data_IF_872704837587
#
_entry.id   IF_872704837587
#
_cell.length_a   1.000
_cell.length_b   1.000
_cell.length_c   1.000
_cell.angle_alpha   90.00
_cell.angle_beta   90.00
_cell.angle_gamma   90.00
#
_symmetry.space_group_name_H-M   'P 1'
#
loop_
_entity.id
_entity.type
_entity.pdbx_description
1 polymer ?
#
# COMPACT_ATOMS: atom_id res chain seq x y z
N UNK A 1 1.69 19.23 -9.56
CA UNK A 1 2.69 18.17 -9.22
C UNK A 1 2.42 17.06 -10.64
N UNK A 2 3.77 16.95 -11.07
CA UNK A 2 4.44 16.01 -12.61
C UNK A 2 4.38 14.53 -11.84
N UNK A 3 3.26 13.76 -11.31
CA UNK A 3 3.26 12.47 -11.18
C UNK A 3 2.44 11.42 -11.25
N UNK A 4 2.39 10.89 -12.48
CA UNK A 4 1.55 9.75 -12.81
C UNK A 4 2.26 9.55 -14.30
N UNK A 5 3.28 8.51 -13.99
CA UNK A 5 3.90 7.35 -15.23
C UNK A 5 3.76 6.60 -14.41
N UNK A 6 2.58 5.50 -14.75
CA UNK A 6 2.97 4.15 -14.52
C UNK A 6 3.89 3.52 -15.43
N UNK A 7 4.91 2.51 -14.96
CA UNK A 7 6.30 2.17 -15.56
C UNK A 7 6.03 0.49 -15.59
N UNK A 8 5.71 0.20 -16.73
CA UNK A 8 5.78 -0.88 -17.74
C UNK A 8 6.69 -0.58 -18.55
N UNK A 9 8.16 -1.71 -17.76
CA UNK A 9 9.23 -2.11 -18.45
C UNK A 9 8.93 -3.31 -19.17
N UNK A 10 9.42 -3.53 -20.66
CA UNK A 10 9.37 -4.86 -21.37
C UNK A 10 10.57 -4.82 -22.31
N UNK A 11 11.15 -6.48 -22.31
CA UNK A 11 12.07 -6.43 -23.57
C UNK A 11 11.66 -6.51 -24.64
N UNK A 12 11.88 -5.90 -25.83
CA UNK A 12 11.50 -5.55 -27.29
C UNK A 12 11.11 -6.92 -28.11
N UNK A 13 10.98 -8.15 -27.40
CA UNK A 13 10.93 -9.45 -28.46
C UNK A 13 10.25 -10.46 -27.48
N UNK A 14 8.94 -10.80 -27.72
CA UNK A 14 8.36 -12.39 -26.90
C UNK A 14 9.28 -13.40 -27.16
N UNK A 15 10.36 -13.64 -26.68
CA UNK A 15 10.35 -15.13 -26.67
C UNK A 15 9.40 -16.19 -26.50
N UNK A 16 9.13 -16.87 -27.28
CA UNK A 16 8.44 -17.92 -27.87
C UNK A 16 8.09 -18.74 -26.08
N UNK A 17 7.35 -18.08 -24.87
CA UNK A 17 6.97 -18.98 -23.59
C UNK A 17 5.63 -19.43 -24.39
N UNK A 18 5.08 -20.42 -24.36
CA UNK A 18 3.81 -21.18 -24.36
C UNK A 18 2.44 -20.73 -23.77
N UNK A 19 3.24 -19.93 -22.38
CA UNK A 19 1.64 -19.07 -22.03
C UNK A 19 2.33 -17.30 -21.71
N UNK A 20 2.88 -17.39 -22.08
CA UNK A 20 3.34 -15.69 -21.45
C UNK A 20 4.41 -15.61 -20.52
N UNK A 21 5.01 -14.83 -20.55
CA UNK A 21 6.30 -14.37 -19.35
C UNK A 21 5.88 -14.11 -17.83
N UNK A 22 6.65 -14.45 -17.05
CA UNK A 22 6.09 -14.33 -15.42
C UNK A 22 6.02 -12.28 -15.24
N UNK A 23 5.59 -12.18 -14.47
CA UNK A 23 5.34 -10.81 -14.17
C UNK A 23 6.30 -9.98 -12.59
N UNK A 24 6.87 -9.99 -12.47
CA UNK A 24 7.13 -9.11 -11.28
C UNK A 24 6.65 -7.79 -10.59
N UNK A 25 6.01 -7.46 -10.29
CA UNK A 25 5.80 -6.33 -9.60
C UNK A 25 6.43 -5.98 -8.10
N UNK A 26 6.67 -4.65 -8.54
CA UNK A 26 7.38 -3.75 -7.41
C UNK A 26 6.70 -3.11 -6.41
N UNK A 27 6.78 -3.11 -5.14
CA UNK A 27 5.67 -2.08 -4.21
C UNK A 27 6.62 -1.30 -3.55
N UNK A 28 7.53 -0.37 -3.89
CA UNK A 28 8.20 0.67 -2.96
C UNK A 28 7.85 1.12 -1.44
N UNK A 29 9.10 1.14 -0.52
CA UNK A 29 9.08 1.53 0.66
C UNK A 29 8.94 2.93 1.06
N UNK A 30 9.35 2.99 2.28
CA UNK A 30 9.19 4.79 2.54
C UNK A 30 8.40 4.87 3.97
N UNK A 31 8.25 4.13 5.00
CA UNK A 31 7.11 4.13 6.12
C UNK A 31 5.91 4.44 5.75
N UNK A 32 5.45 4.20 4.83
CA UNK A 32 4.05 4.25 4.41
C UNK A 32 3.89 5.93 4.11
N UNK A 33 4.90 6.35 4.40
CA UNK A 33 4.93 8.02 4.17
C UNK A 33 5.45 8.94 2.83
N UNK A 34 6.16 8.45 2.80
CA UNK A 34 7.46 8.47 1.22
C UNK A 34 7.05 7.21 0.31
N UNK A 35 8.37 7.71 -0.79
CA UNK A 35 8.72 6.45 -1.49
C UNK A 35 7.70 7.35 -2.72
N UNK A 36 8.61 6.25 -3.65
CA UNK A 36 7.94 6.92 -5.38
C UNK A 36 8.65 5.54 -6.49
N UNK A 37 7.73 4.94 -7.38
CA UNK A 37 7.90 4.03 -8.38
C UNK A 37 9.17 4.49 -8.94
N UNK A 38 9.54 6.39 -9.40
CA UNK A 38 9.87 6.57 -10.53
C UNK A 38 11.52 6.99 -10.05
N UNK A 39 11.95 6.33 -8.39
CA UNK A 39 13.30 6.33 -8.07
C UNK A 39 14.24 5.93 -9.08
N UNK A 40 15.53 6.35 -9.63
CA UNK A 40 16.06 5.31 -10.59
C UNK A 40 16.41 4.21 -10.07
N UNK A 41 16.99 3.82 -8.44
CA UNK A 41 17.32 2.81 -7.87
C UNK A 41 16.44 1.61 -8.05
N UNK A 42 14.75 2.22 -8.70
CA UNK A 42 14.07 1.35 -8.93
C UNK A 42 13.88 1.17 -10.80
N UNK A 43 14.60 1.44 -11.09
CA UNK A 43 14.99 1.34 -13.04
C UNK A 43 15.05 -0.11 -13.02
N UNK A 44 13.72 -1.05 -13.77
CA UNK A 44 13.75 -2.28 -13.94
C UNK A 44 14.35 -2.40 -15.29
N UNK A 45 14.84 -2.10 -16.30
CA UNK A 45 15.86 -2.21 -17.46
C UNK A 45 16.89 -3.85 -17.09
N UNK A 46 17.32 -3.21 -16.20
CA UNK A 46 18.37 -4.35 -16.09
C UNK A 46 17.63 -5.95 -15.83
N UNK A 47 16.53 -5.81 -14.99
CA UNK A 47 15.88 -6.99 -14.36
C UNK A 47 15.01 -7.76 -15.49
N UNK A 48 14.34 -6.55 -16.36
CA UNK A 48 12.97 -7.35 -17.32
C UNK A 48 13.74 -7.96 -18.19
N UNK A 49 15.35 -7.24 -19.16
CA UNK A 49 16.50 -8.06 -19.64
C UNK A 49 16.94 -9.15 -19.22
N UNK A 50 18.06 -9.18 -18.49
CA UNK A 50 18.86 -10.19 -18.26
C UNK A 50 17.96 -11.55 -17.22
N UNK A 51 16.49 -10.94 -16.85
CA UNK A 51 15.62 -11.73 -16.48
C UNK A 51 14.85 -12.34 -17.53
N UNK A 52 14.91 -12.27 -18.52
CA UNK A 52 13.36 -12.27 -19.37
C UNK A 52 12.10 -12.54 -19.07
N UNK A 53 11.58 -11.02 -17.97
CA UNK A 53 10.54 -11.04 -17.62
C UNK A 53 10.11 -9.78 -17.29
N UNK A 54 8.66 -9.14 -17.49
CA UNK A 54 7.86 -8.30 -17.19
C UNK A 54 8.15 -7.84 -15.77
N UNK A 55 8.23 -6.45 -15.75
CA UNK A 55 8.57 -5.61 -14.25
C UNK A 55 8.02 -4.65 -14.58
N UNK A 56 6.49 -4.60 -13.65
CA UNK A 56 6.15 -3.63 -13.41
C UNK A 56 5.83 -2.55 -11.90
N UNK A 57 5.57 -1.37 -11.89
CA UNK A 57 5.56 -1.06 -10.42
C UNK A 57 4.80 0.38 -10.96
N UNK A 58 4.12 0.83 -9.29
CA UNK A 58 2.89 1.91 -9.43
C UNK A 58 3.47 2.58 -7.98
N UNK A 59 2.36 3.81 -8.19
CA UNK A 59 2.67 4.81 -7.32
C UNK A 59 1.25 4.41 -6.79
N UNK A 60 1.18 4.48 -4.98
CA UNK A 60 0.24 4.65 -4.35
C UNK A 60 0.15 5.68 -3.64
N UNK A 61 -1.14 5.87 -3.11
CA UNK A 61 -1.13 7.12 -1.92
C UNK A 61 -0.41 6.50 -0.95
N UNK A 62 0.28 7.83 -0.34
CA UNK A 62 1.08 7.99 1.20
C UNK A 62 0.49 8.63 2.20
N UNK A 63 0.77 8.40 3.16
CA UNK A 63 0.53 9.39 4.32
C UNK A 63 -0.70 9.48 4.95
N UNK A 64 -1.35 10.43 5.30
CA UNK A 64 -2.33 11.03 5.49
C UNK A 64 -3.66 10.79 3.88
N UNK A 65 -2.75 11.10 2.99
CA UNK A 65 -3.57 11.08 1.76
C UNK A 65 -4.15 9.19 1.25
N UNK A 66 -3.13 8.49 2.04
CA UNK A 66 -3.24 7.15 1.72
C UNK A 66 -3.97 6.24 2.96
N UNK A 67 -3.89 6.79 4.31
CA UNK A 67 -4.14 6.38 5.38
C UNK A 67 -5.00 6.82 6.48
N UNK A 68 -5.50 8.18 6.29
CA UNK A 68 -6.67 8.84 7.49
C UNK A 68 -7.30 7.84 7.35
N UNK A 69 -7.61 7.33 8.99
CA UNK A 69 -8.83 6.57 9.54
C UNK A 69 -9.86 7.29 10.03
N UNK A 70 -11.38 8.28 9.81
CA UNK A 70 -12.28 8.35 10.67
C UNK A 70 -13.28 7.61 10.58
N UNK A 71 -13.53 6.61 9.93
CA UNK A 71 -14.65 5.70 9.78
C UNK A 71 -15.66 5.74 11.15
N UNK A 72 -15.07 5.47 12.12
CA UNK A 72 -15.11 4.69 13.88
C UNK A 72 -15.92 6.11 14.36
N UNK A 73 -15.55 6.88 13.78
CA UNK A 73 -16.53 8.53 14.76
C UNK A 73 -17.15 9.23 14.16
N UNK A 74 -17.23 8.44 12.24
CA UNK A 74 -18.23 9.27 11.47
C UNK A 74 -19.46 8.39 10.72
N UNK A 75 -20.87 8.01 12.05
CA UNK A 75 -21.56 7.00 11.40
C UNK A 75 -22.60 7.38 10.40
N UNK A 76 -22.42 6.34 9.31
CA UNK A 76 -23.26 6.67 8.25
C UNK A 76 -22.34 7.20 7.19
N UNK A 77 -21.37 7.48 7.63
CA UNK A 77 -20.48 7.95 6.62
C UNK A 77 -18.90 7.72 6.26
N UNK A 78 -18.75 5.93 6.53
CA UNK A 78 -17.94 4.83 6.60
C UNK A 78 -16.87 5.22 5.46
N UNK A 79 -16.81 5.58 4.10
CA UNK A 79 -16.76 5.58 2.87
C UNK A 79 -15.95 6.75 2.73
N UNK A 80 -16.21 7.98 3.74
CA UNK A 80 -15.49 9.41 3.72
C UNK A 80 -14.03 8.81 4.07
N UNK A 81 -13.67 8.44 4.66
CA UNK A 81 -12.23 8.53 5.67
C UNK A 81 -11.90 7.00 5.83
N UNK A 82 -11.90 5.69 5.26
CA UNK A 82 -12.26 4.39 5.58
C UNK A 82 -10.45 4.00 5.82
N UNK A 83 -9.44 4.77 6.21
CA UNK A 83 -8.40 4.06 5.99
C UNK A 83 -7.45 2.98 4.57
N UNK A 84 -6.77 3.17 4.58
CA UNK A 84 -6.26 2.00 3.82
C UNK A 84 -6.10 2.10 2.57
N UNK A 85 -6.52 3.39 1.78
CA UNK A 85 -6.84 3.55 0.53
C UNK A 85 -5.53 3.31 -0.02
N UNK A 86 -4.44 3.98 0.21
CA UNK A 86 -3.24 3.21 -0.47
C UNK A 86 -2.91 1.84 -0.22
N UNK A 87 -3.73 1.02 0.26
CA UNK A 87 -3.52 -0.53 0.18
C UNK A 87 -4.76 -0.84 -0.99
N UNK A 88 -5.71 0.16 -1.12
CA UNK A 88 -6.51 -0.19 -2.08
C UNK A 88 -6.24 0.07 -3.23
N UNK A 89 -5.51 1.01 -3.68
CA UNK A 89 -4.32 1.62 -4.73
C UNK A 89 -3.91 0.57 -5.15
N UNK A 90 -2.95 0.15 -4.53
CA UNK A 90 -2.13 -1.32 -4.98
C UNK A 90 -3.14 -2.50 -4.97
N UNK A 91 -4.32 -2.53 -4.46
CA UNK A 91 -5.39 -3.78 -4.75
C UNK A 91 -5.57 -3.49 -6.00
N UNK A 92 -5.79 -2.17 -6.43
CA UNK A 92 -6.47 -2.18 -8.42
C UNK A 92 -5.53 -1.65 -9.05
N UNK A 93 -4.47 -1.66 -8.65
CA UNK A 93 -3.43 -1.85 -9.67
C UNK A 93 -2.50 -3.16 -10.16
N UNK A 94 -2.95 -4.46 -8.88
CA UNK A 94 -2.43 -5.32 -9.45
C UNK A 94 -3.77 -5.98 -9.79
N UNK A 95 -4.92 -5.73 -9.98
CA UNK A 95 -6.24 -6.01 -10.53
C UNK A 95 -5.81 -5.65 -11.42
N UNK A 96 -5.62 -4.66 -12.53
CA UNK A 96 -5.71 -3.71 -13.42
C UNK A 96 -4.05 -4.48 -14.31
N UNK A 97 -3.33 -4.92 -13.58
CA UNK A 97 -2.11 -5.58 -14.13
C UNK A 97 -2.33 -6.94 -14.32
N UNK A 98 -2.97 -7.50 -13.49
CA UNK A 98 -3.47 -9.04 -13.86
C UNK A 98 -4.51 -9.07 -15.25
N UNK A 99 -5.58 -8.11 -15.15
CA UNK A 99 -6.10 -7.85 -16.53
C UNK A 99 -5.52 -7.96 -17.96
N UNK A 100 -4.59 -6.94 -17.26
CA UNK A 100 -3.93 -6.61 -18.84
C UNK A 100 -2.57 -7.41 -18.99
N UNK A 101 -2.26 -8.46 -18.49
CA UNK A 101 -1.23 -9.14 -18.37
C UNK A 101 -0.59 -9.51 -19.69
N UNK A 102 -1.76 -10.31 -19.90
CA UNK A 102 -1.42 -10.70 -21.72
C UNK A 102 -1.33 -9.76 -23.42
N UNK A 103 -1.95 -8.88 -23.01
CA UNK A 103 -1.66 -7.62 -23.80
C UNK A 103 0.15 -6.99 -23.78
N UNK A 104 0.48 -7.17 -22.47
CA UNK A 104 2.24 -6.82 -22.12
C UNK A 104 2.70 -8.23 -23.11
N UNK A 105 2.14 -9.26 -23.41
CA UNK A 105 3.02 -10.46 -23.16
C UNK A 105 3.26 -11.79 -21.85
N UNK A 106 2.41 -11.27 -20.77
CA UNK A 106 2.67 -12.06 -19.47
C UNK A 106 1.64 -12.61 -19.29
N UNK A 107 1.86 -13.82 -18.39
CA UNK A 107 0.97 -15.21 -17.87
C UNK A 107 0.54 -13.90 -16.38
N UNK A 108 -1.18 -13.46 -16.61
CA UNK A 108 -1.93 -13.66 -15.71
C UNK A 108 -1.74 -14.50 -13.88
N UNK A 109 -1.75 -15.70 -14.52
CA UNK A 109 -0.95 -16.36 -13.00
C UNK A 109 0.11 -16.86 -13.02
N UNK A 110 1.18 -16.13 -13.53
CA UNK A 110 2.44 -16.12 -12.91
C UNK A 110 3.37 -14.89 -12.49
N UNK A 111 2.07 -14.14 -11.77
CA UNK A 111 2.38 -12.66 -10.81
C UNK A 111 3.38 -12.93 -9.55
N UNK A 112 4.34 -12.10 -9.09
CA UNK A 112 5.38 -12.15 -7.74
C UNK A 112 5.08 -10.92 -7.32
N UNK A 113 4.47 -10.30 -6.90
CA UNK A 113 5.16 -9.55 -5.55
C UNK A 113 6.21 -9.10 -5.29
N UNK A 114 6.90 -7.95 -4.72
CA UNK A 114 8.23 -8.04 -4.07
C UNK A 114 8.21 -6.11 -4.19
N UNK A 115 8.72 -6.68 -2.69
CA UNK A 115 9.20 -4.82 -2.24
C UNK A 115 9.98 -4.94 -0.76
N UNK A 116 10.18 -3.20 -0.46
CA UNK A 116 10.85 -3.31 0.19
C UNK A 116 10.65 -2.03 1.82
N UNK A 117 10.89 -2.82 2.57
CA UNK A 117 10.11 -1.95 3.71
C UNK A 117 8.73 -1.80 3.85
N UNK A 118 8.22 -0.76 3.81
CA UNK A 118 6.49 -0.73 3.54
C UNK A 118 6.61 -1.15 2.28
N UNK A 119 6.95 -0.78 1.65
CA UNK A 119 7.06 -2.47 0.22
C UNK A 119 6.69 -3.54 0.69
N UNK A 120 7.27 -4.22 1.65
CA UNK A 120 7.19 -5.75 1.50
C UNK A 120 6.30 -5.76 3.02
N UNK A 121 5.67 -5.03 3.55
CA UNK A 121 4.84 -5.01 4.50
C UNK A 121 3.70 -5.23 3.41
N UNK A 122 3.72 -4.28 2.27
CA UNK A 122 2.41 -4.06 1.40
C UNK A 122 2.27 -5.70 0.75
N UNK A 123 3.29 -6.06 0.21
CA UNK A 123 3.39 -7.53 -0.18
C UNK A 123 3.05 -8.02 0.54
N UNK A 124 3.18 -8.49 2.02
CA UNK A 124 2.82 -9.21 2.78
C UNK A 124 0.70 -8.79 3.10
N UNK A 125 0.52 -7.66 2.99
CA UNK A 125 -1.21 -7.58 3.08
C UNK A 125 -2.06 -7.91 2.00
N UNK A 126 -1.01 -7.23 0.75
CA UNK A 126 -2.01 -7.39 -0.79
C UNK A 126 -2.00 -9.43 -0.83
N UNK A 127 -1.29 -10.07 -0.22
CA UNK A 127 -0.95 -11.30 -0.43
C UNK A 127 -1.81 -12.35 0.62
N UNK A 128 -2.15 -11.52 1.96
CA UNK A 128 -2.93 -11.93 3.45
C UNK A 128 -4.46 -11.64 3.35
N UNK A 129 -4.56 -10.05 2.72
CA UNK A 129 -5.64 -9.53 3.25
C UNK A 129 -7.08 -9.90 2.82
N UNK A 130 -8.13 -10.48 2.87
CA UNK A 130 -9.18 -11.39 2.34
C UNK A 130 -9.71 -10.29 0.84
N UNK A 131 -9.60 -9.03 0.40
CA UNK A 131 -10.03 -8.28 -0.13
C UNK A 131 -9.27 -8.79 -1.56
N UNK A 132 -7.53 -9.11 -1.53
CA UNK A 132 -6.70 -9.69 -2.69
C UNK A 132 -6.58 -11.01 -2.05
N UNK A 133 -6.61 -11.51 -1.11
CA UNK A 133 -6.27 -13.42 -1.36
C UNK A 133 -6.39 -14.08 -2.52
N UNK A 134 -5.44 -14.66 -3.12
CA UNK A 134 -5.51 -15.47 -4.35
C UNK A 134 -5.25 -14.80 -5.35
N UNK A 135 -5.17 -13.73 -5.57
CA UNK A 135 -5.11 -12.41 -6.43
C UNK A 135 -3.37 -12.76 -7.19
N UNK A 136 -2.38 -13.16 -6.09
CA UNK A 136 -1.36 -13.20 -6.31
C UNK A 136 -1.02 -14.24 -4.57
N UNK A 137 -0.11 -15.32 -4.96
CA UNK A 137 0.62 -16.57 -4.39
C UNK A 137 1.69 -16.11 -3.97
N UNK A 138 3.01 -15.61 -5.18
CA UNK A 138 4.33 -15.54 -4.56
C UNK A 138 4.43 -14.17 -4.03
N UNK A 139 5.29 -14.52 -3.51
CA UNK A 139 5.92 -12.90 -2.31
C UNK A 139 7.54 -12.61 -1.84
N UNK A 140 7.84 -11.92 -2.17
CA UNK A 140 9.77 -11.47 -2.37
C UNK A 140 9.31 -10.30 -1.17
N UNK A 141 9.45 -10.52 0.23
CA UNK A 141 9.47 -9.39 1.60
C UNK A 141 11.34 -9.50 1.92
N UNK A 142 11.13 -8.26 1.55
CA UNK A 142 12.63 -7.22 1.87
C UNK A 142 12.72 -6.62 3.14
N UNK A 143 13.05 -6.93 4.34
CA UNK A 143 13.03 -6.19 5.57
C UNK A 143 11.59 -5.60 6.00
N UNK A 144 10.75 -6.26 6.07
CA UNK A 144 9.47 -5.67 6.20
C UNK A 144 8.01 -6.90 5.98
N UNK A 145 7.82 -6.55 7.39
CA UNK A 145 6.40 -7.48 7.35
C UNK A 145 5.35 -7.02 7.94
N UNK A 146 4.21 -7.73 8.21
CA UNK A 146 2.88 -6.42 9.27
C UNK A 146 2.56 -6.68 10.58
N UNK A 147 3.85 -7.46 11.03
CA UNK A 147 3.99 -7.55 12.56
C UNK A 147 5.16 -7.10 12.79
N UNK A 148 5.54 -6.07 12.31
CA UNK A 148 6.33 -5.42 12.74
C UNK A 148 5.75 -3.94 13.44
N UNK A 149 6.36 -3.65 14.58
CA UNK A 149 5.67 -2.38 15.58
C UNK A 149 5.49 -0.98 14.17
N UNK A 150 6.26 -0.61 13.46
CA UNK A 150 5.84 0.48 12.20
C UNK A 150 4.91 0.03 11.06
N UNK A 151 4.49 -0.97 10.99
CA UNK A 151 3.91 -1.52 9.78
C UNK A 151 2.65 -2.29 10.45
N UNK A 152 2.11 -1.82 11.24
CA UNK A 152 0.37 -1.90 11.71
C UNK A 152 0.30 -0.94 12.56
N UNK A 153 -1.32 -0.66 12.70
CA UNK A 153 -1.81 0.10 13.29
C UNK A 153 -3.39 0.15 14.32
N UNK A 154 -3.66 0.31 15.30
CA UNK A 154 -5.05 -0.23 15.55
C UNK A 154 -6.18 0.90 15.32
N UNK A 155 -7.29 0.73 14.74
CA UNK A 155 -8.24 1.83 14.24
C UNK A 155 -8.43 2.93 15.47
N UNK A 156 -8.32 2.79 17.06
CA UNK A 156 -8.46 3.59 17.82
C UNK A 156 -6.81 4.88 17.28
N UNK A 157 -5.98 4.37 17.35
CA UNK A 157 -4.67 5.42 17.36
C UNK A 157 -4.45 5.71 15.81
N UNK A 158 -5.08 5.53 14.97
CA UNK A 158 -5.45 5.85 13.72
C UNK A 158 -5.95 7.01 13.49
N UNK A 159 -7.25 7.00 14.43
CA UNK A 159 -8.66 7.69 14.66
C UNK A 159 -7.94 9.03 15.30
N UNK A 160 -6.90 8.84 16.67
CA UNK A 160 -6.56 9.69 17.19
C UNK A 160 -5.47 10.58 16.70
N UNK A 161 -4.77 10.35 15.63
CA UNK A 161 -4.00 10.53 14.25
C UNK A 161 -5.02 11.43 13.69
N UNK A 162 -5.72 10.69 13.15
CA UNK A 162 -6.69 11.86 12.21
C UNK A 162 -7.19 12.69 12.37
N UNK A 163 -7.75 12.22 13.92
CA UNK A 163 -8.01 13.90 14.27
C UNK A 163 -7.10 15.11 15.01
N UNK A 164 -6.28 14.37 15.28
CA UNK A 164 -5.15 15.53 15.51
C UNK A 164 -4.63 16.48 14.23
N UNK A 165 -4.55 15.54 12.96
CA UNK A 165 -4.40 15.78 12.09
C UNK A 165 -5.19 16.47 11.02
N UNK A 166 -6.59 17.18 11.50
CA UNK A 166 -8.07 17.51 10.95
C UNK A 166 -7.78 19.12 12.00
N UNK A 167 -7.39 18.92 13.26
CA UNK A 167 -7.12 20.08 14.18
C UNK A 167 -6.01 21.11 13.31
N UNK A 168 -4.76 20.49 13.30
CA UNK A 168 -3.54 20.95 12.61
C UNK A 168 -3.43 21.21 11.50
N UNK A 169 -4.97 20.98 10.20
CA UNK A 169 -5.21 21.97 9.11
C UNK A 169 -6.42 22.85 9.74
N UNK A 170 -6.58 23.32 10.67
CA UNK A 170 -7.89 24.24 11.30
C UNK A 170 -8.84 23.95 10.78
N UNK A 171 -9.39 22.34 10.64
CA UNK A 171 -10.39 21.96 10.30
C UNK A 171 -11.47 21.38 11.92
N UNK A 172 -12.50 21.46 12.57
CA UNK A 172 -12.85 21.07 13.48
C UNK A 172 -13.20 19.84 13.72
N UNK A 173 -12.25 18.89 14.43
CA UNK A 173 -12.71 17.60 14.63
C UNK A 173 -13.61 17.50 15.53
N UNK A 174 -14.46 18.07 15.68
CA UNK A 174 -15.11 17.96 17.17
C UNK A 174 -15.87 17.93 16.81
N UNK A 175 -16.71 18.02 15.42
CA UNK A 175 -17.59 18.11 14.83
C UNK A 175 -17.70 16.73 13.85
N UNK A 176 -16.79 15.68 14.08
CA UNK A 176 -16.10 14.79 12.97
C UNK A 176 -17.85 13.86 13.28
N UNK A 177 -18.70 13.57 15.00
CA UNK A 177 -19.86 12.81 14.98
C UNK A 177 -20.70 13.21 14.90
N UNK A 178 -20.98 14.78 14.81
CA UNK A 178 -22.28 15.41 14.87
C UNK A 178 -22.58 16.10 12.72
N UNK A 179 -21.58 16.59 12.22
CA UNK A 179 -20.89 16.67 10.68
C UNK A 179 -19.92 17.00 10.34
N UNK A 180 -19.84 15.64 10.09
CA UNK A 180 -18.49 14.95 9.51
C UNK A 180 -18.22 15.40 7.92
N UNK A 181 -19.53 16.02 6.75
CA UNK A 181 -19.68 16.29 5.92
C UNK A 181 -18.90 17.83 6.00
N UNK A 182 -19.23 18.64 7.17
CA UNK A 182 -18.32 19.64 6.99
C UNK A 182 -16.82 19.95 6.98
N UNK A 183 -16.70 18.82 8.28
CA UNK A 183 -15.27 18.74 8.32
C UNK A 183 -14.58 18.46 7.39
N UNK A 184 -14.90 16.87 6.44
CA UNK A 184 -14.17 16.35 5.41
C UNK A 184 -14.06 17.17 4.43
N UNK A 185 -15.66 18.15 4.31
CA UNK A 185 -15.12 19.71 2.95
C UNK A 185 -14.29 20.20 3.12
N UNK A 186 -13.69 21.03 4.40
CA UNK A 186 -12.27 21.73 5.17
C UNK A 186 -11.58 20.93 4.56
N UNK A 187 -11.54 19.53 4.64
CA UNK A 187 -9.82 19.04 4.81
C UNK A 187 -9.89 18.75 3.37
N UNK A 188 -10.70 19.16 2.28
CA UNK A 188 -10.56 18.57 1.11
C UNK A 188 -10.45 20.03 0.10
N UNK A 189 -10.59 21.15 1.23
CA UNK A 189 -10.19 22.47 0.92
C UNK A 189 -8.67 22.66 1.46
N UNK A 190 -8.01 21.73 2.29
CA UNK A 190 -6.62 22.47 2.38
C UNK A 190 -5.86 22.33 1.43
N UNK A 191 -5.06 22.66 1.22
CA UNK A 191 -3.77 22.64 0.04
C UNK A 191 -3.04 21.30 0.52
N UNK A 192 -2.89 20.43 -0.65
CA UNK A 192 -2.10 19.32 0.06
C UNK A 192 -0.67 19.34 0.62
N UNK A 193 -0.02 20.16 -0.01
CA UNK A 193 1.17 20.96 0.93
C UNK A 193 1.02 21.01 2.48
N UNK A 194 -0.37 21.66 3.23
CA UNK A 194 -0.12 21.87 4.32
C UNK A 194 -0.43 20.02 5.00
N UNK A 195 -1.31 19.42 4.18
CA UNK A 195 -1.49 18.40 4.71
C UNK A 195 -0.22 17.26 5.14
N UNK A 196 0.74 17.05 3.91
CA UNK A 196 1.71 16.26 4.06
C UNK A 196 2.83 16.97 4.67
N UNK A 197 2.91 18.21 5.66
CA UNK A 197 3.53 18.55 6.19
C UNK A 197 2.75 18.70 7.69
N UNK A 198 2.03 18.77 8.04
CA UNK A 198 0.94 18.77 9.24
C UNK A 198 0.73 17.79 9.98
N UNK A 199 0.66 16.51 9.11
CA UNK A 199 0.96 14.85 9.96
C UNK A 199 1.84 14.52 10.49
N UNK A 200 3.33 15.19 10.32
CA UNK A 200 4.04 14.81 11.05
C UNK A 200 4.21 15.04 12.33
N UNK A 201 3.23 16.08 12.52
CA UNK A 201 3.41 16.67 14.25
C UNK A 201 2.92 15.15 14.77
N UNK A 202 2.00 14.35 14.66
CA UNK A 202 1.92 13.28 14.81
C UNK A 202 2.64 11.80 14.88
N UNK A 203 3.78 12.50 14.22
CA UNK A 203 5.66 11.33 14.70
C UNK A 203 5.74 11.41 15.63
N UNK A 204 5.99 10.51 16.26
CA UNK A 204 6.33 10.07 17.47
C UNK A 204 7.22 9.32 18.10
N UNK A 205 8.70 9.20 18.05
CA UNK A 205 9.28 8.06 18.38
C UNK A 205 10.11 7.64 16.79
N UNK A 206 10.96 6.85 17.38
CA UNK A 206 12.02 6.30 15.96
C UNK A 206 10.72 4.99 15.50
N UNK A 207 10.87 5.51 14.10
CA UNK A 207 10.28 4.52 12.96
C UNK A 207 8.77 4.17 13.96
N UNK A 208 7.67 4.94 14.16
CA UNK A 208 6.41 5.22 14.89
C UNK A 208 5.66 6.20 14.05
N UNK A 209 5.31 5.85 12.48
CA UNK A 209 4.82 6.55 11.76
C UNK A 209 3.09 6.79 12.13
N UNK A 210 3.10 8.57 11.73
CA UNK A 210 1.50 8.57 11.51
C UNK A 210 0.36 8.03 10.88
N UNK A 211 0.70 6.77 9.77
CA UNK A 211 0.29 6.14 8.62
C UNK A 211 1.10 5.06 8.69
N UNK A 212 0.28 3.96 8.80
CA UNK A 212 0.55 2.20 8.35
C UNK A 212 -0.55 1.56 8.23
N UNK A 213 -1.05 0.13 7.67
CA UNK A 213 -1.62 -0.46 7.69
C UNK A 213 -2.53 -0.40 9.38
N UNK A 214 -4.25 0.22 8.83
CA UNK A 214 -4.70 0.33 10.18
C UNK A 214 -5.39 -1.43 9.84
N UNK A 215 -5.91 -1.91 11.45
CA UNK A 215 -6.55 -2.36 11.60
C UNK A 215 -8.37 -2.39 11.41
N UNK A 216 -8.99 -2.50 10.18
CA UNK A 216 -10.32 -1.28 9.55
C UNK A 216 -11.29 -2.29 9.64
N UNK A 217 -10.78 -4.04 9.85
CA UNK A 217 -12.18 -5.08 9.85
C UNK A 217 -12.81 -5.13 7.98
N UNK A 218 -11.68 -4.64 6.99
CA UNK A 218 -12.06 -4.80 5.93
C UNK A 218 -10.67 -5.47 5.35
N UNK A 219 -9.68 -4.21 4.73
CA UNK A 219 -8.19 -4.48 4.26
C UNK A 219 -8.16 -5.42 5.21
N UNK A 220 -7.84 -5.40 6.43
CA UNK A 220 -6.84 -5.74 7.38
C UNK A 220 -7.66 -6.24 8.43
N UNK A 221 -8.39 -6.88 8.92
CA UNK A 221 -9.45 -7.23 9.53
C UNK A 221 -9.49 -7.61 10.72
N UNK A 222 -7.90 -8.14 11.10
CA UNK A 222 -7.35 -8.43 12.78
C UNK A 222 -6.04 -8.32 12.80
N UNK A 223 -5.65 -8.23 14.05
CA UNK A 223 -4.03 -7.96 14.10
C UNK A 223 -2.95 -8.93 13.21
N UNK A 224 -1.61 -8.69 12.29
CA UNK A 224 -1.47 -9.37 11.73
C UNK A 224 -0.66 -11.07 12.17
N UNK A 225 -0.96 -11.39 13.78
CA UNK A 225 -0.18 -12.28 14.33
C UNK A 225 -1.34 -13.30 14.38
N UNK A 226 -2.91 -12.46 14.62
CA UNK A 226 -4.15 -13.05 14.45
C UNK A 226 -4.53 -13.69 13.29
N UNK A 227 -4.32 -12.95 12.16
CA UNK A 227 -4.16 -13.60 10.79
C UNK A 227 -3.75 -14.68 10.62
N UNK A 228 -2.27 -14.81 10.93
CA UNK A 228 -1.38 -15.67 10.75
C UNK A 228 -2.28 -17.50 11.53
N UNK A 229 -2.92 -17.39 12.62
CA UNK A 229 -3.00 -18.05 13.20
C UNK A 229 -4.21 -19.35 12.62
N UNK A 230 -4.82 -18.85 11.65
CA UNK A 230 -5.65 -19.48 11.24
C UNK A 230 -5.30 -19.53 9.53
N UNK A 231 -4.42 -19.05 8.76
CA UNK A 231 -4.28 -18.45 7.36
C UNK A 231 -3.96 -20.07 6.65
N UNK A 232 -4.23 -21.08 6.16
CA UNK A 232 -3.94 -21.97 5.25
C UNK A 232 -2.76 -21.57 4.17
N UNK A 233 -1.65 -21.38 4.68
CA UNK A 233 -0.51 -20.98 3.35
C UNK A 233 -0.38 -21.72 2.48
N UNK A 234 -0.73 -23.10 2.04
CA UNK A 234 -0.95 -24.00 1.10
C UNK A 234 -0.77 -23.44 -0.27
N UNK A 235 0.41 -23.34 -1.16
CA UNK A 235 0.56 -23.11 -2.58
C UNK A 235 1.19 -21.33 -2.39
N UNK A 236 1.33 -21.23 -1.51
CA UNK A 236 2.02 -19.73 -1.59
C UNK A 236 3.63 -20.01 -1.55
N UNK A 237 4.41 -19.10 -2.45
CA UNK A 237 5.74 -19.27 -1.81
C UNK A 237 6.53 -17.94 -1.77
N UNK A 238 6.95 -17.74 -0.90
CA UNK A 238 7.60 -16.70 -0.32
C UNK A 238 9.22 -16.53 -0.06
N UNK A 239 9.70 -15.35 -0.90
CA UNK A 239 11.56 -15.72 -0.43
C UNK A 239 10.82 -14.26 0.68
N UNK A 240 11.89 -13.91 1.75
CA UNK A 240 11.88 -13.18 2.70
C UNK A 240 13.43 -13.15 3.55
N UNK A 241 14.08 -11.82 3.84
CA UNK A 241 15.27 -11.63 4.26
C UNK A 241 15.24 -10.75 5.34
N UNK A 242 16.25 -10.03 5.47
CA UNK A 242 16.73 -8.45 6.08
C UNK A 242 18.54 -8.39 5.65
N UNK A 243 18.64 -7.12 5.77
CA UNK A 243 20.06 -6.71 5.24
C UNK A 243 20.91 -6.72 6.69
N UNK A 244 22.18 -6.93 6.87
CA UNK A 244 23.10 -6.69 8.16
C UNK A 244 22.58 -5.67 9.01
N UNK A 245 22.60 -4.54 8.50
CA UNK A 245 22.57 -3.07 9.11
C UNK A 245 21.28 -2.22 8.79
#
# INVERSE_FOLDING_TARGET
SKTDQDHLIHSATPQNTTNGLPILIWIYGGGFMTGSATLDIYNAEIMSAVGNVIVASFQYRLGAFGFLHLSPVMPGFEEEAPGNVGLWDQALALRWLKENARAFGGNPEWMTLFGESAGSSSVNAQLMSPVTRGLVKRGMMQSGTMNAPWSHMTSEKAVEIGKALVNDCNCNASLLPENPQAVMACMRQVDAKTISVQQWNSYSGILSYPSAPTIDGAFLPADPMTLLKTADLSGYDILIGNVKD
#
